data_IF_780433840902
#
_entry.id   IF_780433840902
#
_cell.length_a   1.000
_cell.length_b   1.000
_cell.length_c   1.000
_cell.angle_alpha   90.00
_cell.angle_beta   90.00
_cell.angle_gamma   90.00
#
_symmetry.space_group_name_H-M   'P 1'
#
loop_
_entity.id
_entity.type
_entity.pdbx_description
1 polymer ?
#
# COMPACT_ATOMS: atom_id res chain seq x y z
N UNK A 1 -0.87 -40.31 19.97
CA UNK A 1 -2.26 -39.08 20.50
C UNK A 1 -2.69 -38.95 18.66
N UNK A 2 -4.10 -38.88 18.74
CA UNK A 2 -4.85 -38.83 17.92
C UNK A 2 -5.08 -37.33 17.62
N UNK A 3 -5.56 -37.18 16.18
CA UNK A 3 -5.66 -35.69 16.06
C UNK A 3 -6.98 -35.04 16.45
N UNK A 4 -7.85 -35.86 17.06
CA UNK A 4 -8.49 -35.06 18.13
C UNK A 4 -7.82 -35.22 19.33
N UNK A 5 -7.31 -35.83 20.29
CA UNK A 5 -6.71 -35.39 21.40
C UNK A 5 -5.80 -34.19 21.63
N UNK A 6 -4.91 -34.20 20.06
CA UNK A 6 -4.21 -33.19 20.06
C UNK A 6 -4.88 -31.59 20.12
N UNK A 7 -6.23 -31.35 19.24
CA UNK A 7 -6.68 -30.74 18.45
C UNK A 7 -7.71 -30.01 19.75
N UNK A 8 -8.28 -31.17 20.87
CA UNK A 8 -9.05 -30.56 22.00
C UNK A 8 -7.79 -29.97 22.86
N UNK A 9 -6.81 -29.81 22.78
CA UNK A 9 -5.64 -29.18 23.71
C UNK A 9 -5.31 -28.02 23.11
N UNK A 10 -5.45 -27.59 21.74
CA UNK A 10 -5.37 -26.63 21.35
C UNK A 10 -6.38 -25.38 21.34
N UNK A 11 -7.82 -26.28 20.99
CA UNK A 11 -9.26 -25.66 21.17
C UNK A 11 -9.54 -24.73 22.55
N UNK A 12 -9.29 -23.25 22.23
CA UNK A 12 -9.50 -21.95 23.65
C UNK A 12 -8.17 -21.28 23.48
N UNK A 13 -7.14 -22.06 23.16
CA UNK A 13 -5.80 -21.13 23.13
C UNK A 13 -6.46 -19.99 21.95
N UNK A 14 -5.78 -18.79 22.54
CA UNK A 14 -5.46 -17.57 21.34
C UNK A 14 -5.26 -17.91 20.03
N UNK A 15 -5.20 -17.94 18.78
CA UNK A 15 -4.68 -17.83 17.24
C UNK A 15 -3.43 -17.21 17.80
N UNK A 16 -2.34 -17.63 17.01
CA UNK A 16 -0.67 -18.05 17.02
C UNK A 16 -0.54 -17.84 15.31
N UNK A 17 0.89 -18.11 15.10
CA UNK A 17 1.74 -18.41 13.86
C UNK A 17 1.21 -19.94 13.56
N UNK A 18 0.94 -21.01 14.53
CA UNK A 18 0.47 -22.34 14.08
C UNK A 18 -1.06 -22.60 14.52
N UNK A 19 -1.50 -21.57 15.20
CA UNK A 19 -3.24 -22.18 15.36
C UNK A 19 -4.26 -20.74 14.77
N UNK A 20 -5.30 -21.46 13.81
CA UNK A 20 -6.06 -20.71 13.15
C UNK A 20 -7.85 -21.01 14.09
N UNK A 21 -7.97 -20.21 13.56
CA UNK A 21 -9.65 -20.75 14.14
C UNK A 21 -10.65 -20.05 12.52
N UNK A 22 -11.39 -20.63 12.17
CA UNK A 22 -12.29 -20.24 10.89
C UNK A 22 -13.82 -20.97 11.33
N UNK A 23 -15.16 -20.03 10.76
CA UNK A 23 -16.13 -20.58 11.02
C UNK A 23 -16.51 -21.44 9.94
N UNK A 24 -16.22 -20.95 8.93
CA UNK A 24 -16.47 -21.17 7.48
C UNK A 24 -15.29 -22.02 6.83
N UNK A 25 -15.38 -22.97 5.99
CA UNK A 25 -14.39 -23.52 4.75
C UNK A 25 -14.04 -22.23 4.07
N UNK A 26 -12.25 -22.13 4.51
CA UNK A 26 -12.35 -21.10 3.03
C UNK A 26 -11.75 -21.35 1.83
N UNK A 27 -11.73 -20.43 0.64
CA UNK A 27 -11.78 -21.22 -0.65
C UNK A 27 -10.46 -21.55 -0.71
N UNK A 28 -10.32 -22.65 -2.05
CA UNK A 28 -8.86 -23.58 -2.07
C UNK A 28 -7.67 -22.73 -2.32
N UNK A 29 -7.78 -21.52 -2.85
CA UNK A 29 -6.35 -20.77 -2.88
C UNK A 29 -5.77 -20.40 -1.49
N UNK A 30 -7.24 -19.75 -0.88
CA UNK A 30 -6.58 -19.68 0.64
C UNK A 30 -6.27 -20.70 1.65
N UNK A 31 -6.79 -22.07 1.19
CA UNK A 31 -6.09 -22.98 2.06
C UNK A 31 -4.82 -23.71 1.50
N UNK A 32 -4.68 -23.47 0.30
CA UNK A 32 -3.41 -24.04 -0.39
C UNK A 32 -2.24 -23.19 0.27
N UNK A 33 -2.42 -21.35 0.20
CA UNK A 33 -1.89 -20.72 0.56
C UNK A 33 -1.24 -21.04 2.11
N UNK A 34 -2.32 -20.80 3.29
CA UNK A 34 -1.97 -21.79 4.71
C UNK A 34 -1.56 -23.05 4.50
N UNK A 35 -1.85 -24.03 4.15
CA UNK A 35 -0.78 -25.29 3.95
C UNK A 35 0.20 -25.14 3.95
N UNK A 36 0.60 -24.09 2.60
CA UNK A 36 2.01 -24.16 2.07
C UNK A 36 2.81 -23.21 3.35
N UNK A 37 2.06 -22.13 3.77
CA UNK A 37 3.02 -21.73 4.87
C UNK A 37 2.91 -22.34 6.14
N UNK A 38 2.32 -23.39 7.06
CA UNK A 38 2.35 -23.62 7.95
C UNK A 38 3.73 -25.05 7.91
N UNK A 39 3.63 -25.28 6.48
CA UNK A 39 4.07 -25.98 5.99
C UNK A 39 5.92 -25.92 6.34
N UNK A 40 6.43 -24.49 5.89
CA UNK A 40 7.49 -23.69 5.60
C UNK A 40 7.78 -22.84 6.61
N UNK A 41 6.95 -23.00 7.77
CA UNK A 41 6.96 -22.32 9.06
C UNK A 41 7.39 -23.55 9.93
N UNK A 42 6.56 -23.73 11.17
CA UNK A 42 6.66 -24.43 12.28
C UNK A 42 5.28 -25.47 12.33
N UNK A 43 4.58 -25.61 11.44
CA UNK A 43 3.30 -26.50 10.91
C UNK A 43 2.51 -25.78 11.80
N UNK A 44 1.02 -26.24 11.71
CA UNK A 44 -0.07 -25.36 12.26
C UNK A 44 -1.14 -25.97 11.93
N UNK A 45 -2.38 -25.66 12.77
CA UNK A 45 -3.44 -26.23 13.04
C UNK A 45 -4.60 -25.08 12.24
N UNK A 46 -5.50 -25.82 11.20
CA UNK A 46 -6.95 -24.60 10.95
C UNK A 46 -7.97 -25.92 11.79
N UNK A 47 -8.48 -24.89 12.22
CA UNK A 47 -9.71 -25.61 13.23
C UNK A 47 -11.15 -24.67 12.58
N UNK A 48 -11.75 -25.42 12.15
CA UNK A 48 -13.15 -25.01 10.84
C UNK A 48 -14.56 -25.42 11.87
N UNK A 49 -15.65 -24.69 12.16
CA UNK A 49 -16.54 -24.21 12.83
C UNK A 49 -16.51 -23.85 13.97
N UNK A 50 -15.43 -23.05 14.75
CA UNK A 50 -15.08 -21.77 15.11
C UNK A 50 -14.87 -20.38 14.96
N UNK A 51 -15.56 -19.30 15.96
CA UNK A 51 -15.69 -18.41 15.25
C UNK A 51 -14.50 -17.70 16.78
N UNK A 52 -13.99 -16.97 15.99
CA UNK A 52 -13.13 -15.91 17.29
C UNK A 52 -13.19 -14.42 17.41
N UNK A 53 -14.23 -14.36 18.16
CA UNK A 53 -14.51 -12.60 17.96
C UNK A 53 -13.58 -11.62 19.69
N UNK A 54 -12.83 -11.27 19.37
CA UNK A 54 -12.38 -10.23 20.33
C UNK A 54 -11.86 -11.42 21.54
N UNK A 55 -10.90 -12.13 21.33
CA UNK A 55 -10.18 -13.11 21.77
C UNK A 55 -11.44 -14.34 22.82
N UNK A 56 -12.43 -13.93 22.24
CA UNK A 56 -14.02 -15.12 22.99
C UNK A 56 -14.21 -16.31 21.67
N UNK A 57 -13.57 -17.34 21.87
CA UNK A 57 -14.47 -18.22 20.99
C UNK A 57 -15.69 -18.96 21.40
N UNK A 58 -16.17 -19.34 20.52
CA UNK A 58 -17.50 -19.74 20.41
C UNK A 58 -17.96 -21.14 19.51
N UNK A 59 -17.96 -22.03 19.38
CA UNK A 59 -18.00 -22.87 18.89
C UNK A 59 -19.26 -23.04 18.72
N UNK A 60 -19.06 -23.05 16.62
CA UNK A 60 -20.24 -23.34 15.51
C UNK A 60 -20.70 -24.30 15.48
N UNK A 61 -19.64 -25.16 15.34
CA UNK A 61 -19.55 -26.53 14.39
C UNK A 61 -19.76 -26.56 12.76
N UNK A 62 -19.53 -27.14 11.80
CA UNK A 62 -19.10 -27.42 10.35
C UNK A 62 -20.25 -28.18 9.94
N UNK A 63 -21.13 -28.10 9.36
CA UNK A 63 -21.74 -29.29 8.57
C UNK A 63 -21.14 -30.33 7.92
N UNK A 64 -21.68 -31.59 7.88
CA UNK A 64 -21.01 -32.59 6.88
C UNK A 64 -21.21 -32.38 5.42
N UNK A 65 -22.48 -31.66 5.17
CA UNK A 65 -22.34 -30.94 3.95
C UNK A 65 -21.37 -30.55 3.46
N UNK A 66 -20.58 -29.07 3.72
CA UNK A 66 -19.08 -28.94 3.77
C UNK A 66 -18.09 -29.74 3.11
N UNK A 67 -18.11 -30.10 1.52
CA UNK A 67 -17.39 -31.24 0.80
C UNK A 67 -15.96 -30.57 1.31
N UNK A 68 -15.00 -30.76 2.74
CA UNK A 68 -14.03 -30.16 3.06
C UNK A 68 -12.41 -30.78 2.25
N UNK A 69 -12.95 -31.85 2.56
CA UNK A 69 -11.80 -32.62 1.70
C UNK A 69 -11.71 -32.75 0.12
N UNK A 70 -12.76 -32.69 -0.60
CA UNK A 70 -12.49 -31.93 -1.71
C UNK A 70 -11.83 -30.46 -2.37
N UNK A 71 -12.08 -29.83 -1.60
CA UNK A 71 -11.35 -28.38 -1.21
C UNK A 71 -9.74 -28.34 -1.22
N UNK A 72 -9.27 -29.61 0.18
CA UNK A 72 -8.14 -29.73 0.63
C UNK A 72 -7.34 -30.25 -0.24
N UNK A 73 -7.87 -30.97 -1.00
CA UNK A 73 -7.44 -32.47 -1.76
C UNK A 73 -7.18 -31.40 -2.98
N UNK A 74 -8.02 -30.23 -3.97
CA UNK A 74 -7.60 -29.31 -4.98
C UNK A 74 -6.45 -28.25 -4.35
N UNK A 75 -6.21 -28.08 -3.59
CA UNK A 75 -5.19 -27.19 -3.23
C UNK A 75 -3.80 -27.93 -2.87
N UNK A 76 -3.93 -29.13 -2.31
CA UNK A 76 -2.98 -29.93 -2.58
C UNK A 76 -1.92 -30.27 -3.61
N UNK A 77 -2.84 -30.66 -4.86
CA UNK A 77 -2.59 -30.51 -5.76
C UNK A 77 -1.83 -29.83 -6.34
N UNK A 78 -1.75 -28.60 -6.10
CA UNK A 78 -0.64 -27.07 -6.45
C UNK A 78 0.64 -26.89 -5.40
N UNK A 79 0.69 -27.78 -4.31
CA UNK A 79 1.30 -28.00 -3.12
C UNK A 79 2.98 -28.95 -4.33
N UNK A 80 3.91 -28.39 -3.92
CA UNK A 80 5.37 -28.96 -4.24
C UNK A 80 6.55 -28.20 -3.26
N UNK A 81 6.88 -28.96 -2.81
CA UNK A 81 6.99 -30.87 -2.95
C UNK A 81 6.07 -31.16 -2.22
N UNK A 82 5.35 -32.43 -2.21
CA UNK A 82 4.20 -32.86 -1.09
C UNK A 82 3.99 -32.96 0.33
N UNK A 83 3.40 -32.13 1.03
CA UNK A 83 3.26 -32.52 2.73
C UNK A 83 2.03 -33.04 2.94
N UNK A 84 3.33 -33.04 4.64
CA UNK A 84 2.45 -34.12 5.40
C UNK A 84 1.34 -33.57 6.15
N UNK A 85 0.21 -34.28 6.52
CA UNK A 85 -1.12 -33.56 6.99
C UNK A 85 -1.75 -34.63 7.38
N UNK A 86 -2.78 -34.42 8.68
CA UNK A 86 -3.69 -34.79 9.50
C UNK A 86 -4.66 -34.18 9.01
N UNK A 87 -6.11 -34.90 8.98
CA UNK A 87 -7.60 -33.39 8.90
C UNK A 87 -8.19 -34.84 8.74
N UNK A 88 -9.16 -34.09 9.39
CA UNK A 88 -10.86 -34.97 9.62
C UNK A 88 -11.69 -34.32 10.45
N UNK A 89 -12.80 -34.84 10.37
CA UNK A 89 -13.63 -34.26 11.71
C UNK A 89 -13.69 -34.75 12.84
N UNK A 90 -13.81 -34.14 14.17
CA UNK A 90 -13.65 -34.19 15.29
C UNK A 90 -15.21 -33.95 16.22
N UNK A 91 -15.31 -34.52 17.27
CA UNK A 91 -16.65 -33.69 18.26
C UNK A 91 -15.94 -33.30 19.44
N UNK A 92 -16.23 -31.88 19.85
CA UNK A 92 -16.08 -31.09 20.67
C UNK A 92 -17.28 -30.72 21.25
N UNK A 93 -17.47 -30.67 22.36
CA UNK A 93 -18.93 -29.92 23.33
C UNK A 93 -20.06 -30.38 21.92
N UNK A 94 -19.89 -31.31 21.81
CA UNK A 94 -21.41 -31.95 20.75
C UNK A 94 -21.32 -31.34 19.61
N UNK A 95 -20.34 -30.77 19.46
CA UNK A 95 -20.43 -30.20 17.76
C UNK A 95 -19.50 -30.91 16.86
N UNK A 96 -19.56 -30.66 15.75
CA UNK A 96 -18.25 -31.33 15.14
C UNK A 96 -17.40 -30.15 14.72
N UNK A 97 -16.36 -30.34 14.44
CA UNK A 97 -15.50 -29.63 13.61
C UNK A 97 -14.34 -30.22 12.71
N UNK A 98 -14.19 -29.36 11.89
CA UNK A 98 -13.14 -30.00 10.42
C UNK A 98 -11.77 -29.40 11.41
N UNK A 99 -10.75 -30.45 10.96
CA UNK A 99 -9.39 -29.96 11.86
C UNK A 99 -8.33 -30.43 10.08
N UNK A 100 -7.28 -29.69 9.99
CA UNK A 100 -6.41 -29.52 9.10
C UNK A 100 -4.90 -29.13 10.29
N UNK A 101 -4.33 -30.55 10.14
CA UNK A 101 -2.70 -30.07 11.04
C UNK A 101 -2.23 -30.58 9.83
N UNK A 102 -1.15 -29.43 9.61
CA UNK A 102 0.13 -29.49 8.67
C UNK A 102 1.56 -29.42 9.72
N UNK A 103 1.89 -30.69 9.71
CA UNK A 103 3.31 -30.71 9.67
C UNK A 103 4.05 -29.61 8.88
N UNK A 104 5.58 -29.19 9.86
CA UNK A 104 6.89 -28.57 9.67
C UNK A 104 7.25 -29.69 8.26
N UNK A 105 7.50 -28.92 6.93
CA UNK A 105 8.08 -29.83 6.11
C UNK A 105 9.65 -29.53 6.38
N UNK A 106 10.78 -30.07 5.67
CA UNK A 106 12.10 -30.25 5.85
C UNK A 106 12.94 -29.76 4.76
N UNK A 107 11.73 -29.16 3.50
CA UNK A 107 12.65 -28.71 2.28
C UNK A 107 11.05 -27.56 2.02
N UNK A 108 11.52 -26.53 1.54
CA UNK A 108 10.62 -25.33 1.15
C UNK A 108 9.71 -25.74 0.15
N UNK A 109 8.59 -25.58 0.38
CA UNK A 109 7.20 -26.16 0.13
C UNK A 109 6.59 -24.49 -1.23
N UNK A 110 6.06 -24.89 -2.16
CA UNK A 110 5.23 -23.94 -2.69
C UNK A 110 3.74 -24.30 -3.44
N UNK A 111 2.93 -23.26 -3.30
CA UNK A 111 1.93 -23.49 -3.73
C UNK A 111 1.96 -22.81 -5.05
N UNK A 112 1.57 -23.49 -6.22
CA UNK A 112 1.52 -22.63 -7.19
C UNK A 112 2.62 -22.25 -8.02
N UNK A 113 4.26 -23.02 -7.52
CA UNK A 113 5.50 -22.27 -7.86
C UNK A 113 5.76 -21.25 -6.84
N UNK A 114 5.09 -20.47 -5.47
CA UNK A 114 5.01 -19.21 -4.93
C UNK A 114 5.63 -19.96 -3.55
N UNK A 115 6.56 -19.77 -2.86
CA UNK A 115 6.15 -20.18 -1.73
C UNK A 115 5.85 -18.79 -0.37
N UNK A 116 4.77 -19.31 0.19
CA UNK A 116 4.79 -18.42 1.26
C UNK A 116 5.04 -19.15 2.27
N UNK A 117 4.75 -18.28 3.59
CA UNK A 117 5.44 -18.33 5.45
C UNK A 117 4.12 -17.53 6.23
N UNK A 118 4.02 -17.75 7.06
CA UNK A 118 3.72 -17.68 8.54
C UNK A 118 4.21 -16.84 9.04
N UNK A 119 3.75 -15.06 9.65
CA UNK A 119 4.52 -14.32 10.59
C UNK A 119 3.69 -13.48 11.03
N UNK A 120 3.34 -13.42 12.55
CA UNK A 120 2.38 -12.77 13.18
C UNK A 120 1.52 -13.17 12.55
N UNK A 121 0.79 -14.23 12.87
CA UNK A 121 -0.81 -14.77 11.63
C UNK A 121 -1.21 -14.59 10.57
N UNK A 122 0.01 -13.51 10.05
CA UNK A 122 -0.50 -13.59 8.60
C UNK A 122 -0.02 -14.35 7.75
N UNK A 123 -0.22 -14.93 6.29
CA UNK A 123 0.53 -15.22 5.48
C UNK A 123 1.40 -14.49 4.25
N UNK A 124 2.76 -14.21 4.16
CA UNK A 124 2.69 -13.74 3.08
C UNK A 124 4.09 -14.13 2.18
N UNK A 125 3.71 -13.77 0.81
CA UNK A 125 4.56 -14.31 0.11
C UNK A 125 5.71 -14.16 0.15
N UNK A 126 6.58 -14.89 -0.36
CA UNK A 126 8.08 -15.34 0.20
C UNK A 126 8.54 -14.85 -1.10
N UNK A 127 9.39 -13.69 -2.22
CA UNK A 127 9.55 -13.48 -2.80
C UNK A 127 11.81 -13.32 -2.98
N UNK A 128 11.94 -13.99 -3.59
CA UNK A 128 13.37 -15.12 -3.86
C UNK A 128 14.00 -13.35 -4.57
N UNK A 129 14.93 -12.79 -4.29
CA UNK A 129 15.51 -12.20 -5.01
C UNK A 129 16.57 -13.08 -5.49
N UNK A 130 16.82 -12.94 -6.82
CA UNK A 130 18.14 -13.96 -7.45
C UNK A 130 19.68 -13.80 -6.59
N UNK A 131 20.01 -14.20 -6.25
CA UNK A 131 21.09 -14.22 -5.62
C UNK A 131 22.66 -14.92 -6.82
N UNK A 132 22.98 -14.26 -7.54
CA UNK A 132 24.14 -14.58 -7.91
C UNK A 132 25.17 -15.31 -7.33
N UNK A 133 24.87 -16.88 -7.26
CA UNK A 133 26.16 -17.40 -6.22
C UNK A 133 27.24 -17.63 -6.94
N UNK A 134 28.32 -16.85 -6.11
CA UNK A 134 29.61 -17.74 -5.72
C UNK A 134 29.75 -17.17 -4.24
N UNK A 135 30.48 -18.69 -3.42
CA UNK A 135 30.97 -18.70 -2.15
C UNK A 135 30.96 -18.68 -0.70
N UNK A 136 30.75 -20.39 -0.64
CA UNK A 136 31.20 -20.52 1.04
C UNK A 136 30.95 -20.15 2.30
N UNK A 137 30.49 -21.38 2.79
CA UNK A 137 30.55 -21.16 4.62
C UNK A 137 31.42 -21.02 5.62
N UNK A 138 31.04 -19.79 6.22
CA UNK A 138 31.74 -19.51 7.58
C UNK A 138 30.94 -19.10 8.73
N UNK A 139 30.95 -19.12 9.64
CA UNK A 139 30.42 -18.27 10.82
C UNK A 139 29.91 -17.26 10.26
N UNK A 140 28.74 -16.63 9.90
CA UNK A 140 28.59 -15.45 9.75
C UNK A 140 27.94 -14.66 11.10
N UNK A 141 29.00 -13.84 11.66
CA UNK A 141 28.80 -12.47 12.63
C UNK A 141 28.32 -11.58 12.00
N UNK A 142 26.56 -11.54 12.59
CA UNK A 142 25.60 -10.75 11.81
C UNK A 142 26.26 -9.09 11.82
N UNK A 143 26.40 -8.71 10.53
CA UNK A 143 27.02 -7.25 10.49
C UNK A 143 26.07 -5.88 10.77
N UNK A 144 27.13 -5.42 11.42
CA UNK A 144 26.36 -4.19 12.33
C UNK A 144 25.13 -3.53 11.51
N UNK A 145 25.01 -3.66 10.10
CA UNK A 145 23.66 -3.00 9.65
C UNK A 145 22.91 -4.09 9.39
N UNK A 146 23.14 -5.44 9.28
CA UNK A 146 21.75 -6.32 9.51
C UNK A 146 21.40 -6.11 10.68
N UNK A 147 22.24 -5.84 12.14
CA UNK A 147 21.67 -6.07 13.42
C UNK A 147 20.60 -4.51 13.26
N UNK A 148 20.98 -3.34 12.86
CA UNK A 148 20.02 -2.16 12.78
C UNK A 148 18.63 -2.50 12.26
N UNK A 149 19.05 -3.28 10.82
CA UNK A 149 17.75 -3.54 10.43
C UNK A 149 16.49 -4.14 11.45
N UNK A 150 17.50 -5.59 12.10
CA UNK A 150 16.94 -6.36 13.09
C UNK A 150 16.12 -5.63 14.29
N UNK A 151 16.40 -4.43 14.56
CA UNK A 151 15.55 -3.61 15.70
C UNK A 151 14.73 -2.86 14.85
N UNK A 152 14.55 -2.17 13.88
CA UNK A 152 14.01 -1.29 13.00
C UNK A 152 12.96 -2.26 12.76
N UNK A 153 12.64 -3.61 12.56
CA UNK A 153 12.08 -4.59 12.22
C UNK A 153 11.46 -4.90 13.29
N UNK A 154 11.76 -5.49 14.63
CA UNK A 154 11.22 -5.44 15.66
C UNK A 154 10.69 -4.37 15.90
N UNK A 155 10.86 -2.66 15.98
CA UNK A 155 9.87 -2.08 15.96
C UNK A 155 8.40 -2.10 15.23
N UNK A 156 8.50 -2.23 13.88
CA UNK A 156 7.54 -2.22 13.11
C UNK A 156 6.46 -3.10 13.12
N UNK A 157 7.05 -4.45 13.69
CA UNK A 157 6.50 -5.64 14.16
C UNK A 157 5.48 -5.15 15.43
N UNK A 158 6.22 -4.43 16.06
CA UNK A 158 5.57 -3.96 17.72
C UNK A 158 4.61 -2.45 18.19
N UNK A 159 4.66 -1.73 17.25
CA UNK A 159 4.20 -0.50 17.15
C UNK A 159 3.53 0.20 18.14
N UNK A 160 3.24 -1.03 19.10
CA UNK A 160 2.71 0.09 20.40
C UNK A 160 3.69 -0.57 21.77
N UNK A 161 5.13 -0.24 21.34
CA UNK A 161 5.81 -0.38 22.25
C UNK A 161 7.11 0.73 21.56
N UNK A 162 6.61 1.89 22.45
CA UNK A 162 6.90 3.45 22.17
C UNK A 162 8.80 3.20 22.99
N UNK A 163 9.21 2.50 23.71
CA UNK A 163 9.69 2.68 25.34
C UNK A 163 10.82 1.12 25.06
N UNK A 164 11.87 1.33 23.60
CA UNK A 164 12.88 0.26 23.30
C UNK A 164 13.75 0.52 23.82
N UNK A 165 14.51 -0.09 25.06
CA UNK A 165 15.64 0.54 25.64
C UNK A 165 17.04 -1.00 25.33
N UNK A 166 18.06 -0.63 25.69
CA UNK A 166 19.15 -1.45 25.31
C UNK A 166 18.80 -2.98 25.83
N UNK A 167 18.30 -3.45 26.95
CA UNK A 167 17.77 -4.55 27.35
C UNK A 167 16.52 -5.13 25.98
N UNK A 168 15.38 -4.05 25.64
CA UNK A 168 15.00 -4.81 24.83
C UNK A 168 15.38 -5.30 23.37
N UNK A 169 16.81 -4.44 22.89
CA UNK A 169 17.47 -4.87 21.72
C UNK A 169 18.09 -6.19 22.32
N UNK A 170 19.14 -6.24 22.84
CA UNK A 170 19.23 -7.56 23.11
C UNK A 170 18.23 -8.95 23.38
N UNK A 171 17.07 -8.59 23.88
CA UNK A 171 15.95 -9.17 23.55
C UNK A 171 15.48 -9.80 21.98
N UNK A 172 15.96 -8.83 21.33
CA UNK A 172 15.71 -9.37 19.61
C UNK A 172 16.79 -10.32 19.18
N UNK A 173 18.03 -10.41 19.63
CA UNK A 173 18.96 -11.05 19.59
C UNK A 173 19.32 -12.10 20.51
N UNK A 174 18.49 -12.31 20.95
CA UNK A 174 18.15 -13.96 22.32
C UNK A 174 19.25 -13.60 23.36
N UNK A 175 19.75 -12.68 23.44
CA UNK A 175 20.94 -12.07 24.43
C UNK A 175 22.34 -12.01 23.95
N UNK A 176 22.37 -12.55 22.83
CA UNK A 176 23.76 -13.00 22.02
C UNK A 176 24.43 -11.52 21.78
N UNK A 177 23.82 -10.55 22.17
CA UNK A 177 25.02 -9.31 21.43
C UNK A 177 25.12 -8.35 23.39
N UNK A 178 26.13 -7.93 23.33
CA UNK A 178 26.68 -7.07 24.75
C UNK A 178 25.70 -5.64 25.44
N UNK A 179 25.87 -5.70 26.50
CA UNK A 179 24.86 -4.28 26.92
C UNK A 179 25.69 -3.12 26.31
N UNK A 180 26.90 -3.28 26.44
CA UNK A 180 27.44 -2.06 25.60
C UNK A 180 27.17 -1.81 24.07
N UNK A 181 27.53 -2.68 23.08
CA UNK A 181 26.90 -3.17 21.74
C UNK A 181 25.38 -2.67 21.56
N UNK A 182 24.38 -3.28 22.59
CA UNK A 182 22.89 -2.80 22.73
C UNK A 182 22.62 -0.77 22.60
N UNK A 183 23.77 -0.36 23.45
CA UNK A 183 24.01 1.26 23.74
C UNK A 183 24.28 1.55 22.19
N UNK A 184 25.50 1.00 21.65
CA UNK A 184 25.99 1.91 20.48
C UNK A 184 25.42 1.76 19.43
N UNK A 185 24.41 0.92 19.19
CA UNK A 185 23.13 0.19 18.41
C UNK A 185 22.14 1.48 18.37
N UNK A 186 21.65 1.80 19.54
CA UNK A 186 20.83 2.36 20.49
C UNK A 186 21.00 3.97 19.42
N UNK A 187 22.54 4.47 20.06
CA UNK A 187 22.87 5.52 19.71
C UNK A 187 22.98 5.66 18.23
N UNK A 188 23.57 4.97 17.30
CA UNK A 188 23.74 4.67 15.95
C UNK A 188 22.06 4.95 15.67
N UNK A 189 20.44 4.57 15.93
CA UNK A 189 19.34 4.76 15.38
C UNK A 189 18.64 6.04 15.83
N UNK A 190 19.11 6.56 17.01
CA UNK A 190 18.92 7.91 17.63
C UNK A 190 19.34 9.26 16.45
N UNK A 191 20.91 9.06 15.76
CA UNK A 191 21.22 9.68 15.02
C UNK A 191 20.69 9.89 13.31
N UNK A 192 19.50 8.62 13.58
CA UNK A 192 19.19 8.88 12.26
C UNK A 192 17.23 8.97 12.76
N UNK A 193 16.59 9.39 11.34
CA UNK A 193 15.37 9.51 11.31
C UNK A 193 13.99 8.46 11.19
N UNK A 194 14.98 7.12 11.08
CA UNK A 194 14.16 5.79 11.39
C UNK A 194 13.36 5.68 12.55
N UNK A 195 13.79 6.32 13.98
CA UNK A 195 13.27 5.76 15.19
C UNK A 195 13.04 7.29 15.48
N UNK A 196 11.88 7.27 16.75
CA UNK A 196 11.05 8.55 17.01
C UNK A 196 12.32 8.12 18.77
N UNK A 197 13.17 9.11 19.07
CA UNK A 197 13.90 8.94 20.47
C UNK A 197 13.22 9.90 21.32
N UNK A 198 13.14 9.15 22.68
CA UNK A 198 12.24 9.74 23.80
C UNK A 198 12.99 10.19 25.09
N UNK A 199 13.57 10.95 25.14
CA UNK A 199 14.77 11.45 25.99
C UNK A 199 16.03 10.43 25.89
N UNK A 200 16.87 10.60 26.25
CA UNK A 200 18.49 10.01 26.00
C UNK A 200 18.47 8.69 26.42
N UNK A 201 17.29 7.74 26.48
CA UNK A 201 17.26 6.36 27.23
C UNK A 201 16.15 5.53 26.29
N UNK A 202 15.47 5.86 25.38
CA UNK A 202 14.52 4.75 24.60
C UNK A 202 14.17 5.40 23.21
N UNK A 203 14.14 4.78 21.98
CA UNK A 203 13.32 4.43 21.06
C UNK A 203 12.06 3.84 20.63
N UNK A 204 11.30 4.57 19.56
CA UNK A 204 10.65 3.81 19.18
C UNK A 204 9.82 4.17 17.45
N UNK A 205 9.06 3.40 16.81
CA UNK A 205 8.77 3.57 15.55
C UNK A 205 8.59 4.95 15.04
N UNK A 206 9.22 5.62 14.17
CA UNK A 206 8.96 6.54 13.02
C UNK A 206 8.20 6.16 12.45
N UNK A 207 7.76 6.99 11.40
CA UNK A 207 6.81 6.96 9.98
C UNK A 207 7.53 6.59 8.98
N UNK A 208 8.75 6.65 8.89
CA UNK A 208 9.66 6.13 8.23
C UNK A 208 10.51 4.98 7.87
N UNK A 209 10.70 4.09 9.66
CA UNK A 209 10.94 3.10 9.58
C UNK A 209 10.57 1.98 8.51
N UNK A 210 9.17 2.00 8.21
CA UNK A 210 8.92 1.24 7.41
C UNK A 210 9.15 1.18 5.84
N UNK A 211 9.45 2.42 5.37
CA UNK A 211 9.97 2.24 3.75
C UNK A 211 11.42 2.07 4.03
N UNK A 212 11.86 2.82 5.28
CA UNK A 212 13.49 2.73 4.86
C UNK A 212 14.23 0.94 4.72
N UNK A 213 13.10 0.52 6.04
CA UNK A 213 13.33 -1.40 5.87
C UNK A 213 12.60 -1.83 4.49
N UNK A 214 11.82 -1.41 3.54
CA UNK A 214 11.76 -1.91 2.07
C UNK A 214 12.24 -1.52 1.30
N UNK A 215 13.51 -0.06 1.67
CA UNK A 215 14.38 0.35 0.98
C UNK A 215 15.81 -0.38 0.59
N UNK A 216 15.72 -1.80 1.52
CA UNK A 216 17.04 -2.24 1.68
C UNK A 216 17.42 -2.06 3.06
N UNK A 217 17.28 -1.20 4.06
CA UNK A 217 17.93 -1.10 5.15
C UNK A 217 19.19 -0.72 5.33
N UNK A 218 19.99 -0.78 6.39
CA UNK A 218 21.20 -0.54 6.89
C UNK A 218 22.24 -1.38 5.93
N UNK A 219 21.32 -2.60 5.81
CA UNK A 219 22.24 -3.86 5.03
C UNK A 219 22.30 -4.07 3.66
N UNK A 220 21.36 -3.43 3.04
CA UNK A 220 21.71 -3.10 1.44
C UNK A 220 22.56 -2.58 0.96
N UNK A 221 23.26 -3.62 -0.02
CA UNK A 221 24.46 -2.91 -1.31
C UNK A 221 24.32 -1.69 -1.73
N UNK A 222 24.85 -1.16 -1.34
CA UNK A 222 24.45 0.25 -1.75
C UNK A 222 25.08 0.57 -3.42
N UNK A 223 24.33 1.07 -3.95
CA UNK A 223 25.00 2.29 -5.31
C UNK A 223 24.75 3.51 -4.51
N UNK A 224 25.60 4.28 -4.10
CA UNK A 224 25.63 5.45 -3.31
C UNK A 224 24.80 5.97 -2.94
N UNK A 225 24.78 6.59 -1.48
CA UNK A 225 24.45 7.59 -0.96
C UNK A 225 22.58 7.82 -0.98
N UNK A 226 22.22 7.93 -0.17
CA UNK A 226 20.77 8.40 0.43
C UNK A 226 19.66 8.68 -0.75
N UNK A 227 18.97 7.72 -1.01
CA UNK A 227 17.63 7.98 -1.42
C UNK A 227 16.30 6.89 -0.60
N UNK A 228 15.92 7.85 -0.32
CA UNK A 228 14.19 7.84 -0.65
C UNK A 228 13.73 7.12 -0.94
N UNK A 229 12.63 6.33 -0.79
CA UNK A 229 12.00 6.06 -1.72
C UNK A 229 11.23 6.53 -2.35
N UNK A 230 12.24 6.35 -3.73
CA UNK A 230 12.06 7.24 -4.98
C UNK A 230 10.40 7.82 -4.99
N UNK A 231 10.23 8.81 -4.77
CA UNK A 231 8.38 9.27 -4.48
C UNK A 231 7.99 9.44 -5.91
N UNK A 232 6.44 8.68 -6.15
CA UNK A 232 5.77 8.71 -7.74
C UNK A 232 4.96 10.01 -7.60
N UNK A 233 5.59 10.86 -8.48
CA UNK A 233 4.60 12.44 -8.63
C UNK A 233 3.94 11.80 -10.14
N UNK A 234 2.62 12.63 -10.10
CA UNK A 234 2.04 12.64 -11.11
C UNK A 234 2.26 13.76 -11.42
N UNK A 235 2.16 14.33 -12.74
CA UNK A 235 1.96 15.88 -13.66
C UNK A 235 0.88 15.61 -14.80
N UNK A 236 -0.27 16.68 -14.03
CA UNK A 236 -1.66 16.96 -14.60
C UNK A 236 -1.31 18.38 -15.13
N UNK A 237 -1.59 18.53 -16.52
CA UNK A 237 -1.15 19.69 -17.22
C UNK A 237 -2.19 19.65 -18.18
N UNK A 238 -2.65 20.48 -19.02
CA UNK A 238 -2.84 20.80 -20.09
C UNK A 238 -2.25 21.05 -21.44
N UNK A 239 -2.57 20.09 -22.58
CA UNK A 239 -1.24 20.27 -23.93
C UNK A 239 -0.95 21.27 -23.84
N UNK A 240 -1.31 22.78 -24.22
CA UNK A 240 -0.62 24.08 -24.43
C UNK A 240 0.64 24.31 -23.23
N UNK A 241 0.32 23.44 -22.04
CA UNK A 241 1.98 23.48 -21.09
C UNK A 241 2.60 22.22 -20.72
N UNK A 242 2.65 21.79 -22.11
CA UNK A 242 3.31 20.34 -22.44
C UNK A 242 4.77 21.04 -22.20
N UNK A 243 5.66 22.11 -22.15
CA UNK A 243 6.89 22.25 -22.62
C UNK A 243 7.40 22.70 -21.14
N UNK A 244 6.76 23.29 -20.12
CA UNK A 244 6.66 23.62 -18.82
C UNK A 244 6.77 22.13 -18.43
N UNK A 245 5.50 21.90 -18.41
CA UNK A 245 5.27 20.08 -17.51
C UNK A 245 7.06 19.33 -18.00
N UNK A 246 7.61 19.18 -19.18
CA UNK A 246 8.40 18.65 -19.34
C UNK A 246 9.27 19.04 -18.85
N UNK A 247 9.91 20.21 -18.84
CA UNK A 247 10.74 20.92 -18.03
C UNK A 247 10.97 20.49 -16.32
N UNK A 248 9.58 20.42 -15.84
CA UNK A 248 9.49 20.12 -14.37
C UNK A 248 9.38 18.83 -14.45
N UNK A 249 9.18 17.82 -15.58
CA UNK A 249 9.50 16.44 -15.51
C UNK A 249 10.87 15.85 -15.25
N UNK A 250 11.49 16.87 -16.10
CA UNK A 250 13.17 16.71 -16.51
C UNK A 250 13.46 16.85 -14.93
N UNK A 251 12.90 17.88 -14.27
CA UNK A 251 13.99 18.46 -12.81
C UNK A 251 13.85 17.47 -12.02
N UNK A 252 11.81 16.82 -11.94
CA UNK A 252 12.21 15.87 -10.81
C UNK A 252 12.95 14.29 -10.90
N UNK A 253 12.77 14.19 -12.32
CA UNK A 253 13.47 12.85 -12.10
C UNK A 253 15.43 13.32 -12.07
N UNK A 254 15.84 14.14 -12.71
CA UNK A 254 17.06 14.58 -12.19
C UNK A 254 17.20 14.60 -10.41
N UNK A 255 16.20 14.90 -9.47
CA UNK A 255 16.36 14.71 -8.41
C UNK A 255 15.95 13.77 -7.78
N UNK A 256 16.19 12.64 -8.75
CA UNK A 256 15.60 11.36 -8.11
C UNK A 256 13.94 11.11 -8.04
N UNK A 257 13.02 11.81 -8.30
CA UNK A 257 11.83 11.42 -7.80
C UNK A 257 11.16 10.29 -9.83
N UNK A 258 10.12 9.80 -9.58
CA UNK A 258 9.65 9.02 -10.09
C UNK A 258 8.42 9.46 -10.89
N UNK A 259 8.83 10.86 -11.48
CA UNK A 259 7.43 11.61 -12.01
C UNK A 259 6.71 10.67 -13.09
N UNK A 260 5.55 10.47 -13.54
CA UNK A 260 4.73 10.48 -14.63
C UNK A 260 3.90 11.90 -15.09
N UNK A 261 3.81 11.90 -16.54
CA UNK A 261 3.13 12.68 -17.29
C UNK A 261 2.17 12.28 -17.99
N UNK A 262 0.86 12.67 -17.86
CA UNK A 262 -0.02 12.71 -18.60
C UNK A 262 0.36 13.13 -20.13
N UNK A 263 0.20 11.84 -20.87
CA UNK A 263 0.64 12.00 -22.64
C UNK A 263 -0.71 11.28 -23.39
N UNK A 264 -1.72 12.56 -23.82
CA UNK A 264 -2.94 12.18 -23.64
C UNK A 264 -2.68 11.62 -25.34
N UNK A 265 -1.91 10.69 -26.20
CA UNK A 265 -2.27 9.59 -26.88
C UNK A 265 -3.58 8.88 -26.64
N UNK A 266 -4.43 9.33 -26.00
CA UNK A 266 -5.31 7.95 -25.88
C UNK A 266 -6.08 7.95 -27.11
N UNK A 267 -6.13 7.26 -27.95
CA UNK A 267 -7.08 6.55 -28.44
C UNK A 267 -8.08 6.69 -27.78
N UNK A 268 -9.33 6.36 -28.08
CA UNK A 268 -10.84 6.30 -27.03
C UNK A 268 -10.44 4.70 -26.84
N UNK A 269 -9.88 3.72 -26.53
CA UNK A 269 -9.93 2.58 -25.90
C UNK A 269 -9.06 1.89 -24.90
N UNK A 270 -7.63 2.94 -24.90
CA UNK A 270 -6.75 2.50 -23.43
C UNK A 270 -7.77 3.65 -22.31
N UNK A 271 -7.86 2.53 -21.36
CA UNK A 271 -8.57 2.89 -20.18
C UNK A 271 -8.69 4.13 -18.87
N UNK A 272 -9.24 4.88 -19.22
CA UNK A 272 -8.99 5.93 -18.17
C UNK A 272 -9.10 5.49 -16.39
N UNK A 273 -9.57 4.18 -16.71
CA UNK A 273 -9.44 3.44 -15.61
C UNK A 273 -7.77 3.26 -14.67
N UNK A 274 -7.11 2.65 -15.80
CA UNK A 274 -5.47 2.86 -15.39
C UNK A 274 -5.16 3.88 -15.23
N UNK A 275 -5.22 4.77 -15.87
CA UNK A 275 -4.72 6.49 -15.04
C UNK A 275 -5.53 6.80 -13.96
N UNK A 276 -6.78 6.58 -13.69
CA UNK A 276 -7.06 7.01 -12.64
C UNK A 276 -6.37 6.28 -11.45
N UNK A 277 -5.71 4.95 -11.86
CA UNK A 277 -5.22 4.38 -10.56
C UNK A 277 -3.61 4.50 -10.46
N UNK A 278 -2.90 5.12 -11.55
CA UNK A 278 -1.37 5.60 -11.49
C UNK A 278 -2.00 7.16 -10.09
N UNK A 279 -2.80 7.71 -10.60
CA UNK A 279 -2.40 9.53 -9.41
C UNK A 279 -3.48 8.96 -8.20
N UNK A 280 -3.61 7.58 -8.01
CA UNK A 280 -4.07 7.18 -6.59
C UNK A 280 -2.76 6.57 -6.09
N UNK A 281 -2.16 6.28 -6.64
CA UNK A 281 -0.38 5.34 -6.19
C UNK A 281 0.03 6.08 -5.97
N UNK A 282 -0.08 7.48 -6.44
CA UNK A 282 1.50 8.59 -6.69
C UNK A 282 1.58 9.24 -5.35
N UNK A 283 2.59 9.67 -5.00
CA UNK A 283 2.69 10.30 -3.66
C UNK A 283 2.38 11.68 -3.78
N UNK A 284 2.82 12.10 -4.70
CA UNK A 284 2.21 13.77 -4.96
C UNK A 284 1.36 13.53 -6.79
N UNK A 285 0.63 14.51 -6.25
CA UNK A 285 0.19 14.69 -7.72
C UNK A 285 0.09 16.41 -7.75
N UNK A 286 0.60 16.83 -8.82
CA UNK A 286 1.30 17.93 -9.20
C UNK A 286 0.57 18.90 -10.32
N UNK A 287 -0.54 19.66 -10.47
CA UNK A 287 -1.75 20.23 -10.86
C UNK A 287 -0.84 21.65 -11.72
N UNK A 288 -0.62 21.51 -13.36
CA UNK A 288 -0.10 22.97 -13.51
C UNK A 288 -1.41 23.58 -14.00
N UNK A 289 -2.18 24.35 -13.62
CA UNK A 289 -3.60 25.14 -13.39
C UNK A 289 -3.33 26.35 -14.39
N UNK A 290 -3.59 26.16 -15.58
CA UNK A 290 -3.87 27.13 -16.64
C UNK A 290 -5.58 27.44 -17.01
N UNK A 291 -5.74 28.46 -17.72
CA UNK A 291 -7.27 28.61 -18.37
C UNK A 291 -7.57 27.39 -19.86
N UNK A 292 -6.66 26.89 -20.23
CA UNK A 292 -7.26 26.12 -20.76
C UNK A 292 -7.16 24.65 -20.15
N UNK A 293 -6.47 24.48 -18.62
CA UNK A 293 -6.88 23.31 -18.03
C UNK A 293 -8.46 23.16 -17.00
N UNK A 294 -8.63 24.77 -16.67
CA UNK A 294 -9.84 24.87 -16.10
C UNK A 294 -11.35 24.78 -16.77
N UNK A 295 -10.71 25.14 -18.23
CA UNK A 295 -11.57 24.59 -19.69
C UNK A 295 -11.92 22.82 -20.21
N UNK A 296 -10.66 22.76 -20.12
CA UNK A 296 -10.41 21.11 -20.08
C UNK A 296 -11.45 20.37 -19.65
N UNK A 297 -12.67 19.25 -19.98
CA UNK A 297 -13.42 18.22 -19.92
C UNK A 297 -12.90 17.36 -18.74
N UNK A 298 -11.35 17.16 -19.63
CA UNK A 298 -10.53 15.83 -19.10
C UNK A 298 -10.50 16.27 -18.20
N UNK A 299 -8.74 17.29 -18.23
CA UNK A 299 -8.39 17.59 -17.15
C UNK A 299 -9.36 18.00 -15.56
N UNK A 300 -10.48 18.56 -15.96
CA UNK A 300 -11.47 18.64 -15.25
C UNK A 300 -12.16 17.54 -14.25
N UNK A 301 -12.54 16.45 -15.19
CA UNK A 301 -12.80 14.85 -14.96
C UNK A 301 -11.74 14.48 -13.91
N UNK A 302 -10.97 14.47 -13.88
CA UNK A 302 -9.61 13.63 -13.56
C UNK A 302 -9.50 14.29 -11.83
N UNK A 303 -9.38 15.89 -11.58
CA UNK A 303 -8.86 16.54 -10.98
C UNK A 303 -10.44 16.42 -9.74
N UNK A 304 -11.57 16.95 -10.30
CA UNK A 304 -12.52 16.16 -9.31
C UNK A 304 -12.70 14.85 -8.99
N UNK A 305 -12.54 13.82 -9.62
CA UNK A 305 -12.24 12.71 -8.95
C UNK A 305 -10.89 12.62 -8.05
N UNK A 306 -10.16 13.40 -7.75
CA UNK A 306 -8.79 12.83 -6.88
C UNK A 306 -9.78 13.76 -5.30
N UNK A 307 -10.25 14.90 -5.77
CA UNK A 307 -10.71 15.85 -4.25
C UNK A 307 -11.72 15.45 -3.81
N UNK A 308 -12.81 14.23 -4.50
CA UNK A 308 -13.92 13.56 -3.95
C UNK A 308 -13.27 12.47 -2.64
N UNK A 309 -11.84 11.82 -2.70
CA UNK A 309 -11.55 11.54 -1.56
C UNK A 309 -10.85 12.08 -0.26
N UNK A 310 -11.40 11.72 1.10
CA UNK A 310 -11.50 12.39 2.05
C UNK A 310 -10.02 12.98 2.88
N UNK A 311 -8.81 12.43 2.02
CA UNK A 311 -7.39 12.91 2.89
C UNK A 311 -6.54 12.93 1.29
N UNK A 312 -6.84 13.29 0.53
CA UNK A 312 -6.18 13.25 -0.59
C UNK A 312 -5.57 14.51 -0.84
N UNK A 313 -6.24 16.05 -0.30
CA UNK A 313 -5.57 17.54 -0.34
C UNK A 313 -4.17 17.58 0.12
N UNK A 314 -3.54 16.74 0.85
CA UNK A 314 -1.90 17.07 1.29
C UNK A 314 -1.33 16.81 0.15
N UNK A 315 -1.71 15.86 -0.56
CA UNK A 315 -0.77 15.65 -1.72
C UNK A 315 -0.54 15.87 -2.89
N UNK A 316 -1.88 17.07 -2.70
CA UNK A 316 -2.34 18.61 -3.97
C UNK A 316 -1.13 19.48 -4.18
N UNK A 317 -0.34 19.39 -5.21
CA UNK A 317 0.59 20.79 -5.71
C UNK A 317 -0.03 21.11 -6.50
N UNK A 318 -0.46 22.78 -6.21
CA UNK A 318 -1.33 23.66 -7.72
C UNK A 318 -0.26 24.25 -8.13
N UNK A 319 0.22 24.12 -8.85
CA UNK A 319 1.16 25.21 -9.81
C UNK A 319 0.37 26.30 -11.02
N UNK A 320 0.27 27.53 -10.91
CA UNK A 320 -0.30 28.75 -11.09
C UNK A 320 -0.01 28.58 -12.87
N UNK A 321 -0.64 28.85 -13.89
CA UNK A 321 -0.02 30.05 -14.82
C UNK A 321 -0.47 31.02 -14.83
N UNK A 322 0.75 32.05 -14.88
CA UNK A 322 0.33 33.19 -14.81
C UNK A 322 -0.91 34.07 -15.32
N UNK A 323 -1.88 33.64 -16.24
CA UNK A 323 -3.23 34.08 -17.04
C UNK A 323 -4.26 33.39 -15.90
N UNK A 324 -4.27 32.82 -15.09
CA UNK A 324 -5.27 32.13 -14.46
C UNK A 324 -5.42 33.23 -13.42
N UNK A 325 -6.63 33.65 -13.24
CA UNK A 325 -7.26 34.60 -12.56
C UNK A 325 -8.17 33.80 -11.26
N UNK A 326 -8.25 33.04 -10.21
CA UNK A 326 -9.06 32.71 -9.15
C UNK A 326 -9.20 33.28 -7.58
N UNK A 327 -8.30 34.40 -7.65
CA UNK A 327 -8.15 34.86 -5.86
C UNK A 327 -9.64 35.46 -5.85
N UNK A 328 -10.17 36.41 -6.88
CA UNK A 328 -11.72 36.94 -6.56
C UNK A 328 -12.72 36.09 -6.48
N UNK A 329 -13.77 36.49 -6.29
CA UNK A 329 -15.20 35.70 -6.47
C UNK A 329 -15.47 35.88 -8.15
N UNK A 330 -15.33 37.24 -8.80
CA UNK A 330 -15.56 37.87 -9.72
C UNK A 330 -15.08 36.77 -10.93
N UNK A 331 -13.70 37.03 -10.99
CA UNK A 331 -12.65 35.61 -11.23
C UNK A 331 -12.99 34.01 -11.70
N UNK A 332 -13.55 33.86 -10.21
CA UNK A 332 -14.42 32.31 -10.36
C UNK A 332 -15.90 31.99 -10.90
N UNK A 333 -16.38 33.36 -10.85
CA UNK A 333 -17.60 33.50 -11.94
C UNK A 333 -17.47 33.08 -13.08
N UNK A 334 -15.98 33.65 -13.94
CA UNK A 334 -16.47 33.20 -15.05
C UNK A 334 -16.26 31.93 -15.78
N UNK A 335 -15.46 30.95 -14.90
CA UNK A 335 -15.45 29.66 -14.81
C UNK A 335 -16.36 28.70 -14.53
N UNK A 336 -17.33 29.27 -13.33
CA UNK A 336 -18.31 28.55 -13.38
C UNK A 336 -19.37 29.17 -14.52
N UNK A 337 -19.54 30.60 -15.04
CA UNK A 337 -20.28 30.19 -15.96
C UNK A 337 -19.76 29.70 -17.31
N UNK A 338 -18.58 29.64 -17.60
CA UNK A 338 -18.45 29.09 -19.16
C UNK A 338 -19.08 27.47 -18.73
N UNK A 339 -18.54 26.41 -17.78
CA UNK A 339 -19.45 25.34 -16.96
C UNK A 339 -21.29 25.27 -17.17
N UNK A 340 -21.41 26.20 -16.97
CA UNK A 340 -23.15 26.66 -16.91
C UNK A 340 -23.34 26.30 -18.61
N UNK A 341 -22.85 27.34 -19.26
CA UNK A 341 -23.05 27.42 -20.89
C UNK A 341 -22.87 26.45 -21.64
N UNK A 342 -22.19 25.41 -21.18
CA UNK A 342 -21.56 24.66 -21.73
C UNK A 342 -22.29 23.22 -21.33
N UNK A 343 -23.27 23.33 -20.07
CA UNK A 343 -23.78 22.13 -19.34
C UNK A 343 -25.15 22.73 -20.11
N UNK A 344 -25.90 23.75 -20.09
CA UNK A 344 -27.02 24.21 -20.86
C UNK A 344 -27.46 23.79 -22.19
N UNK A 345 -26.00 24.26 -23.01
CA UNK A 345 -26.10 23.91 -24.78
C UNK A 345 -26.21 22.22 -24.99
N UNK A 346 -25.50 21.90 -23.79
CA UNK A 346 -25.53 20.32 -24.03
C UNK A 346 -27.15 19.52 -23.53
N UNK A 347 -27.74 20.07 -22.86
CA UNK A 347 -28.91 19.85 -22.20
C UNK A 347 -29.64 20.12 -23.77
N UNK A 348 -30.15 21.22 -24.11
CA UNK A 348 -30.45 21.85 -25.37
C UNK A 348 -30.80 20.73 -26.15
N UNK A 349 -29.13 20.31 -26.70
CA UNK A 349 -29.27 19.31 -27.56
C UNK A 349 -30.20 18.31 -27.44
N UNK A 350 -29.88 17.29 -26.26
CA UNK A 350 -30.22 16.44 -25.86
C UNK A 350 -32.16 16.28 -25.68
N UNK A 351 -32.29 17.82 -25.65
CA UNK A 351 -33.70 17.85 -25.11
C UNK A 351 -34.62 17.76 -26.76
N UNK A 352 -33.80 17.64 -27.93
CA UNK A 352 -34.34 17.63 -28.81
C UNK A 352 -34.18 16.57 -29.60
N UNK A 353 -33.24 15.63 -29.15
CA UNK A 353 -33.11 14.26 -30.59
C UNK A 353 -33.55 13.48 -29.59
N UNK A 354 -33.64 11.75 -30.85
CA UNK A 354 -34.02 10.93 -30.13
C UNK A 354 -33.42 10.35 -29.59
N UNK A 355 -33.79 9.12 -28.65
CA UNK A 355 -33.47 8.70 -27.08
C UNK A 355 -32.02 7.95 -27.72
N UNK A 356 -32.05 7.07 -28.84
CA UNK A 356 -31.44 6.23 -29.63
C UNK A 356 -29.77 6.88 -30.04
N UNK A 357 -30.05 7.96 -30.03
CA UNK A 357 -28.48 8.69 -31.01
C UNK A 357 -27.75 9.69 -29.67
N UNK A 358 -29.11 9.61 -28.60
CA UNK A 358 -27.99 10.61 -27.17
C UNK A 358 -27.11 9.60 -26.72
N UNK A 359 -26.81 8.86 -26.90
CA UNK A 359 -26.38 7.84 -25.80
C UNK A 359 -24.69 8.39 -25.56
N UNK A 360 -23.88 9.07 -26.26
CA UNK A 360 -22.62 9.55 -26.33
C UNK A 360 -22.98 10.80 -25.57
N UNK A 361 -24.12 12.14 -25.83
CA UNK A 361 -24.65 12.83 -25.69
C UNK A 361 -24.71 13.27 -24.27
N UNK A 362 -25.45 11.90 -24.11
CA UNK A 362 -26.11 11.56 -22.41
C UNK A 362 -24.75 11.25 -21.35
N UNK A 363 -23.45 10.61 -22.37
CA UNK A 363 -22.29 10.78 -20.88
C UNK A 363 -21.36 11.72 -21.02
N UNK A 364 -21.46 12.83 -22.14
CA UNK A 364 -20.73 14.01 -22.17
C UNK A 364 -21.23 14.96 -21.22
N UNK A 365 -23.10 14.71 -21.02
CA UNK A 365 -23.79 15.71 -20.31
C UNK A 365 -23.56 15.41 -18.99
N UNK A 366 -23.35 14.02 -18.40
CA UNK A 366 -23.01 13.95 -16.85
C UNK A 366 -21.73 14.36 -16.51
N UNK A 367 -20.80 14.45 -17.41
CA UNK A 367 -19.51 14.98 -16.90
C UNK A 367 -20.10 16.18 -17.02
N UNK A 368 -19.98 17.21 -18.03
CA UNK A 368 -20.28 18.80 -17.90
C UNK A 368 -20.87 18.94 -16.62
N UNK A 369 -22.16 18.60 -16.13
CA UNK A 369 -22.63 18.66 -15.18
C UNK A 369 -22.05 18.06 -14.00
N UNK A 370 -21.51 17.20 -13.58
CA UNK A 370 -20.61 16.99 -12.58
C UNK A 370 -19.44 18.20 -12.24
N UNK A 371 -18.87 18.31 -14.00
CA UNK A 371 -17.55 19.46 -13.44
C UNK A 371 -18.07 21.21 -12.88
N UNK A 372 -19.59 21.54 -13.77
CA UNK A 372 -20.18 22.49 -13.38
C UNK A 372 -20.64 22.65 -12.23
N UNK A 373 -21.59 21.46 -10.99
CA UNK A 373 -21.49 21.34 -9.97
C UNK A 373 -20.45 21.44 -8.69
N UNK A 374 -19.24 21.09 -9.23
CA UNK A 374 -17.93 20.70 -8.15
C UNK A 374 -16.98 22.05 -8.39
N UNK A 375 -16.98 22.78 -9.76
CA UNK A 375 -15.82 23.50 -10.36
C UNK A 375 -15.85 24.51 -8.94
N UNK A 376 -16.63 25.00 -8.71
CA UNK A 376 -16.97 26.35 -7.66
C UNK A 376 -16.24 25.84 -6.24
N UNK A 377 -16.31 25.04 -5.78
CA UNK A 377 -15.93 25.10 -4.52
C UNK A 377 -14.18 24.44 -4.98
N UNK A 378 -13.85 23.63 -5.91
CA UNK A 378 -12.30 23.01 -6.65
C UNK A 378 -11.81 24.59 -6.74
N UNK A 379 -12.43 25.85 -7.17
CA UNK A 379 -11.59 27.12 -7.49
C UNK A 379 -11.49 27.82 -6.38
N UNK A 380 -12.26 27.64 -5.32
CA UNK A 380 -12.22 27.96 -3.88
C UNK A 380 -10.96 27.41 -3.20
N UNK A 381 -11.01 26.30 -3.27
CA UNK A 381 -9.76 25.04 -2.69
C UNK A 381 -8.44 25.76 -3.13
N UNK A 382 -8.37 25.40 -4.53
CA UNK A 382 -7.16 25.81 -4.96
C UNK A 382 -6.57 26.89 -5.37
N UNK A 383 -7.27 28.24 -5.28
CA UNK A 383 -6.95 29.14 -4.83
C UNK A 383 -6.41 29.66 -3.51
N UNK A 384 -6.82 28.59 -2.59
CA UNK A 384 -6.21 28.97 -0.79
C UNK A 384 -4.99 28.08 -1.21
N UNK A 385 -4.59 27.21 -1.94
CA UNK A 385 -3.40 26.03 -1.88
C UNK A 385 -2.24 27.16 -2.93
N UNK A 386 -3.05 27.62 -3.91
CA UNK A 386 -1.38 28.28 -4.89
C UNK A 386 -0.61 29.27 -4.13
N UNK A 387 0.59 28.50 -4.26
CA UNK A 387 1.96 29.12 -3.14
C UNK A 387 2.72 29.74 -5.13
N UNK A 388 2.40 29.39 -5.94
CA UNK A 388 3.27 29.89 -7.04
C UNK A 388 3.24 29.67 -8.34
N UNK A 389 3.60 30.84 -9.01
CA UNK A 389 3.20 30.72 -10.54
C UNK A 389 4.40 30.01 -11.12
N UNK A 390 4.13 29.43 -12.15
CA UNK A 390 4.93 28.69 -13.22
C UNK A 390 6.26 29.33 -13.70
N UNK A 391 5.90 30.50 -14.53
CA UNK A 391 6.35 31.39 -15.03
C UNK A 391 7.40 32.48 -14.73
N UNK A 392 7.46 32.44 -13.52
CA UNK A 392 8.07 33.38 -12.53
C UNK A 392 8.89 32.21 -11.46
N UNK A 393 10.45 32.92 -11.46
CA UNK A 393 11.63 32.05 -10.58
C UNK A 393 10.94 30.27 -10.34
N UNK A 394 11.13 29.98 -12.07
CA UNK A 394 11.31 28.30 -12.00
C UNK A 394 12.25 27.83 -10.66
N UNK A 395 13.36 28.51 -10.88
CA UNK A 395 14.59 27.36 -9.89
C UNK A 395 14.15 27.92 -8.40
N UNK A 396 12.86 28.63 -8.08
CA UNK A 396 12.99 29.15 -6.43
C UNK A 396 11.46 28.14 -6.58
N UNK A 397 10.27 27.82 -7.32
CA UNK A 397 9.35 26.80 -7.30
C UNK A 397 9.95 25.71 -7.66
N UNK A 398 10.73 25.20 -8.13
CA UNK A 398 11.17 23.67 -7.98
C UNK A 398 12.01 23.22 -6.72
N UNK A 399 12.55 24.82 -6.20
CA UNK A 399 13.53 24.30 -4.95
C UNK A 399 12.23 24.07 -3.98
N UNK A 400 11.16 24.86 -3.85
CA UNK A 400 10.05 25.18 -2.86
C UNK A 400 9.52 23.43 -3.12
N UNK A 401 9.05 23.07 -3.83
CA UNK A 401 8.63 21.89 -4.28
C UNK A 401 9.23 20.59 -3.94
N UNK A 402 10.38 20.73 -3.78
CA UNK A 402 11.38 19.76 -3.37
C UNK A 402 11.40 20.14 -1.80
N UNK A 403 11.54 21.10 -0.91
CA UNK A 403 11.62 21.12 0.23
C UNK A 403 10.07 20.80 0.80
N UNK A 404 8.92 21.21 0.07
CA UNK A 404 7.46 20.72 0.65
C UNK A 404 7.53 19.21 0.61
N UNK A 405 7.77 18.42 -0.57
CA UNK A 405 8.18 17.01 -0.48
C UNK A 405 8.65 16.65 0.44
N UNK A 406 10.20 17.25 0.71
CA UNK A 406 10.95 16.75 1.86
C UNK A 406 11.13 16.85 3.21
N UNK A 407 9.89 17.79 3.66
CA UNK A 407 9.26 18.32 4.87
C UNK A 407 8.59 17.12 5.47
N UNK A 408 7.26 16.65 4.58
CA UNK A 408 6.57 15.31 5.19
C UNK A 408 7.37 13.87 4.78
#
# INVERSE_FOLDING_TARGET
MTLQEYAVKQIGLPESNRLKYEVLLPSNIEIGKLICAYANTAGGLLVLGVLNKNKTISIKGLSDDFRVDMVVNNSLMKISPPVKIERGFINYEGKKLYIIKVEKANEIVTYNEVQYEITYKTIKKVTFQKVNNNTNITEKIMPYADKLDAILKFLLDNPKRINVNKYTIREVFANEISLSEAEQLIEKLKETKYVKSYNDRYIGMSIDTAVFLEDGGFSGKSPNSLQSSIKSIFLSYSWKQKEAASKLYNFLKANGYNPSMDDHNLAYKDKLSTFMESIRTSDYAILIISDDYLKSANCMTEVLHILNERESYSRILPIRHENVKIFSSSDRMKYIHFWKTQFEESTAVIENLDRISTIEESKKLKITSRIYHDIGDFLITIADMITFTIEKEEEVLFSNLLDYMERE
#
